data_IF_185691658292
#
_entry.id   IF_185691658292
#
_cell.length_a   1.000
_cell.length_b   1.000
_cell.length_c   1.000
_cell.angle_alpha   90.00
_cell.angle_beta   90.00
_cell.angle_gamma   90.00
#
_symmetry.space_group_name_H-M   'P 1'
#
loop_
_entity.id
_entity.type
_entity.pdbx_description
1 polymer ?
#
# COMPACT_ATOMS: atom_id res chain seq x y z
N UNK A 1 -30.32 2.68 -24.52
CA UNK A 1 -28.94 2.11 -25.10
C UNK A 1 -28.15 3.15 -25.60
N UNK A 2 -26.98 3.13 -24.66
CA UNK A 2 -25.98 4.02 -24.89
C UNK A 2 -24.45 3.25 -24.71
N UNK A 3 -23.13 3.05 -25.46
CA UNK A 3 -22.34 2.42 -24.86
C UNK A 3 -21.42 3.47 -23.83
N UNK A 4 -21.57 2.18 -23.24
CA UNK A 4 -20.58 2.34 -21.94
C UNK A 4 -19.00 2.45 -22.27
N UNK A 5 -18.75 3.90 -22.38
CA UNK A 5 -17.70 4.57 -22.60
C UNK A 5 -16.65 3.54 -21.26
N UNK A 6 -15.37 3.98 -21.66
CA UNK A 6 -14.31 3.30 -20.10
C UNK A 6 -14.40 4.06 -18.76
N UNK A 7 -15.25 4.92 -18.93
CA UNK A 7 -15.54 5.66 -17.64
C UNK A 7 -16.97 5.62 -16.84
N UNK A 8 -17.57 4.13 -17.57
CA UNK A 8 -18.48 3.42 -15.64
C UNK A 8 -17.85 2.64 -15.07
N UNK A 9 -17.05 2.48 -14.51
CA UNK A 9 -16.48 1.57 -13.76
C UNK A 9 -16.49 2.66 -12.04
N UNK A 10 -16.84 1.64 -11.28
CA UNK A 10 -17.61 2.15 -10.01
C UNK A 10 -16.33 2.21 -9.03
N UNK A 11 -15.12 1.52 -9.60
CA UNK A 11 -14.11 1.32 -9.20
C UNK A 11 -13.12 0.70 -9.67
N UNK A 12 -11.84 1.68 -10.08
CA UNK A 12 -10.32 1.02 -10.86
C UNK A 12 -9.15 0.66 -10.13
N UNK A 13 -8.63 -0.25 -9.37
CA UNK A 13 -7.89 -0.67 -8.85
C UNK A 13 -6.65 -1.34 -9.87
N UNK A 14 -5.53 -0.16 -9.88
CA UNK A 14 -4.22 -0.52 -10.28
C UNK A 14 -3.29 -1.73 -8.95
N UNK A 15 -3.33 -2.78 -10.06
CA UNK A 15 -1.91 -3.81 -9.27
C UNK A 15 -0.84 -3.57 -9.61
N UNK A 16 0.02 -4.54 -8.80
CA UNK A 16 1.57 -4.11 -8.78
C UNK A 16 2.33 -4.49 -10.16
N UNK A 17 1.45 -5.52 -10.56
CA UNK A 17 1.41 -6.64 -11.99
C UNK A 17 1.57 -5.41 -13.03
N UNK A 18 0.96 -4.10 -13.07
CA UNK A 18 0.15 -3.33 -14.23
C UNK A 18 -0.97 -3.48 -14.49
N UNK A 19 -1.90 -4.70 -13.90
CA UNK A 19 -3.12 -5.08 -14.35
C UNK A 19 -3.89 -3.68 -13.83
N UNK A 20 -5.30 -3.80 -14.36
CA UNK A 20 -6.03 -2.78 -14.02
C UNK A 20 -7.51 -3.42 -13.40
N UNK A 21 -8.02 -4.01 -12.17
CA UNK A 21 -9.15 -4.60 -11.87
C UNK A 21 -10.30 -3.35 -12.32
N UNK A 22 -11.29 -3.53 -12.76
CA UNK A 22 -12.45 -2.59 -13.17
C UNK A 22 -13.37 -2.90 -12.55
N UNK A 23 -14.22 -2.38 -11.18
CA UNK A 23 -15.37 -2.94 -11.03
C UNK A 23 -16.58 -2.06 -11.52
N UNK A 24 -17.35 -2.81 -12.19
CA UNK A 24 -18.57 -2.38 -13.37
C UNK A 24 -20.42 -2.46 -12.63
N UNK A 25 -20.63 -1.65 -12.55
CA UNK A 25 -22.07 -1.86 -12.17
C UNK A 25 -22.69 -2.43 -13.89
N UNK A 26 -23.69 -3.85 -13.41
CA UNK A 26 -24.16 -4.47 -14.94
C UNK A 26 -25.05 -3.55 -15.51
N UNK A 27 -24.63 -3.18 -16.49
CA UNK A 27 -26.03 -2.30 -17.43
C UNK A 27 -27.12 -2.83 -17.62
N UNK A 28 -27.76 -3.92 -16.83
CA UNK A 28 -28.76 -4.74 -16.98
C UNK A 28 -29.31 -4.80 -15.36
N UNK A 29 -28.69 -3.82 -14.38
CA UNK A 29 -29.22 -3.71 -13.19
C UNK A 29 -30.26 -2.76 -13.03
N UNK A 30 -31.70 -2.84 -12.82
CA UNK A 30 -32.62 -2.26 -13.37
C UNK A 30 -32.48 -0.85 -11.90
N UNK A 31 -32.20 0.38 -12.51
CA UNK A 31 -32.64 1.64 -11.71
C UNK A 31 -34.26 1.54 -10.87
N UNK A 32 -33.87 0.92 -9.60
CA UNK A 32 -34.96 0.54 -8.63
C UNK A 32 -35.59 2.00 -8.19
N UNK A 33 -34.48 2.98 -8.25
CA UNK A 33 -35.32 4.38 -7.89
C UNK A 33 -37.00 4.64 -8.20
N UNK A 34 -36.54 4.82 -9.50
CA UNK A 34 -37.38 4.93 -10.77
C UNK A 34 -38.87 4.34 -10.88
N UNK A 35 -38.66 2.97 -10.47
CA UNK A 35 -39.50 2.14 -10.93
C UNK A 35 -40.25 2.27 -9.57
N UNK A 36 -39.75 2.39 -8.05
CA UNK A 36 -40.61 2.34 -7.00
C UNK A 36 -41.51 3.80 -6.42
N UNK A 37 -40.82 4.74 -7.16
CA UNK A 37 -41.79 6.31 -7.08
C UNK A 37 -42.53 6.28 -7.95
N UNK A 38 -42.64 5.55 -9.25
CA UNK A 38 -43.82 5.19 -10.27
C UNK A 38 -45.00 4.74 -9.48
N UNK A 39 -44.37 3.34 -8.72
CA UNK A 39 -45.26 2.16 -8.36
C UNK A 39 -45.59 3.14 -7.18
N UNK A 40 -45.54 3.58 -5.98
CA UNK A 40 -45.86 4.49 -5.09
C UNK A 40 -47.04 5.49 -5.66
N UNK A 41 -46.76 6.23 -7.19
CA UNK A 41 -47.91 7.28 -7.46
C UNK A 41 -48.87 5.97 -8.31
N UNK A 42 -48.56 5.24 -8.79
CA UNK A 42 -49.80 3.95 -9.08
C UNK A 42 -50.76 3.04 -8.13
N UNK A 43 -50.21 3.41 -6.95
CA UNK A 43 -50.60 2.52 -5.66
C UNK A 43 -51.77 3.71 -5.24
N UNK A 44 -50.86 5.17 -4.55
CA UNK A 44 -51.90 6.43 -4.71
C UNK A 44 -53.22 6.25 -5.11
N UNK A 45 -52.88 6.31 -6.43
CA UNK A 45 -54.36 6.05 -7.93
C UNK A 45 -55.17 5.24 -7.56
N UNK A 46 -54.66 4.05 -6.51
CA UNK A 46 -55.32 2.74 -7.01
C UNK A 46 -56.08 2.44 -5.58
N UNK A 47 -55.84 2.90 -4.73
CA UNK A 47 -56.12 2.93 -3.27
C UNK A 47 -57.32 4.51 -3.41
N UNK A 48 -57.12 5.35 -3.51
CA UNK A 48 -57.92 6.47 -4.17
C UNK A 48 -58.96 5.77 -4.81
N UNK A 49 -58.98 5.10 -6.53
CA UNK A 49 -59.83 4.72 -7.25
C UNK A 49 -60.87 3.76 -6.18
N UNK A 50 -59.97 2.79 -5.08
CA UNK A 50 -61.12 2.19 -4.29
C UNK A 50 -61.86 2.69 -3.05
N UNK A 51 -61.30 3.80 -2.20
CA UNK A 51 -61.97 4.57 -1.46
C UNK A 51 -63.09 4.92 -2.04
N UNK A 52 -63.22 5.78 -3.68
CA UNK A 52 -64.18 6.17 -4.22
C UNK A 52 -65.28 5.31 -4.88
N UNK A 53 -64.89 4.13 -5.03
CA UNK A 53 -65.51 2.85 -5.17
C UNK A 53 -66.55 2.22 -3.83
N UNK A 54 -65.59 2.52 -2.54
CA UNK A 54 -66.58 2.08 -1.56
C UNK A 54 -67.81 3.36 -0.94
N UNK A 55 -67.50 4.39 -1.38
CA UNK A 55 -68.46 5.58 -1.44
C UNK A 55 -69.30 5.69 -2.17
N UNK A 56 -69.70 4.39 -3.36
CA UNK A 56 -70.95 4.07 -3.95
C UNK A 56 -71.39 2.85 -3.88
N UNK A 57 -72.77 2.54 -3.23
CA UNK A 57 -73.59 2.00 -2.74
C UNK A 57 -73.84 1.10 -3.68
N UNK A 58 -73.14 0.10 -3.82
CA UNK A 58 -73.60 -1.10 -4.47
C UNK A 58 -73.36 -2.70 -3.28
N UNK A 59 -73.85 -3.66 -3.23
CA UNK A 59 -74.00 -4.48 -2.35
C UNK A 59 -73.43 -5.66 -3.31
N UNK A 60 -72.04 -5.45 -2.58
CA UNK A 60 -70.99 -6.66 -2.82
C UNK A 60 -71.63 -8.07 -2.30
N UNK A 61 -71.06 -9.08 -2.62
CA UNK A 61 -71.08 -10.22 -1.85
C UNK A 61 -69.68 -10.40 -0.34
N UNK A 62 -70.43 -10.45 0.95
CA UNK A 62 -69.45 -10.22 1.78
C UNK A 62 -68.18 -11.00 1.77
N UNK A 63 -68.24 -11.79 1.22
CA UNK A 63 -66.46 -12.37 0.88
C UNK A 63 -65.78 -11.49 0.07
N UNK A 64 -66.32 -10.40 -1.11
CA UNK A 64 -65.48 -9.30 -2.25
C UNK A 64 -65.02 -8.58 -1.07
N UNK A 65 -66.24 -8.11 -0.19
CA UNK A 65 -66.06 -6.85 0.35
C UNK A 65 -64.79 -7.57 1.29
N UNK A 66 -64.85 -8.12 2.33
CA UNK A 66 -63.99 -8.97 2.87
C UNK A 66 -62.34 -8.78 2.72
N UNK A 67 -62.21 -9.37 1.47
CA UNK A 67 -60.96 -9.58 -0.04
C UNK A 67 -60.44 -8.28 0.29
N UNK A 68 -61.46 -6.70 0.08
CA UNK A 68 -60.89 -5.54 -0.52
C UNK A 68 -60.55 -5.21 0.40
N UNK A 69 -61.18 -4.99 1.79
CA UNK A 69 -61.24 -4.58 3.61
C UNK A 69 -59.62 -5.29 3.65
N UNK A 70 -58.97 -6.42 3.74
CA UNK A 70 -58.00 -7.34 3.65
C UNK A 70 -56.99 -6.37 2.79
N UNK A 71 -57.00 -5.98 1.25
CA UNK A 71 -56.35 -5.70 0.71
C UNK A 71 -55.58 -4.24 0.88
N UNK A 72 -56.93 -3.65 1.43
CA UNK A 72 -56.16 -2.34 1.55
C UNK A 72 -55.66 -2.21 2.93
N UNK A 73 -56.01 -2.98 4.19
CA UNK A 73 -54.73 -3.18 4.84
C UNK A 73 -53.84 -3.44 4.71
N UNK A 74 -53.15 -4.28 3.55
CA UNK A 74 -52.10 -5.39 3.21
C UNK A 74 -51.27 -3.78 2.47
N UNK A 75 -51.40 -3.34 1.85
CA UNK A 75 -51.44 -2.60 0.63
C UNK A 75 -50.62 -1.53 1.45
N UNK A 76 -50.67 -0.51 2.43
CA UNK A 76 -49.96 0.43 2.90
C UNK A 76 -48.98 -0.07 4.09
N UNK A 77 -48.84 -1.76 4.62
CA UNK A 77 -47.83 -1.84 5.61
C UNK A 77 -46.72 -2.20 4.65
N UNK A 78 -47.04 -3.06 3.22
CA UNK A 78 -45.93 -3.47 2.13
C UNK A 78 -45.44 -2.07 1.79
N UNK A 79 -46.10 -1.06 1.65
CA UNK A 79 -45.57 0.32 0.76
C UNK A 79 -44.91 0.99 1.89
N UNK A 80 -45.52 0.99 3.24
CA UNK A 80 -44.58 1.72 4.17
C UNK A 80 -42.87 0.98 3.81
N UNK A 81 -43.07 -0.18 4.36
CA UNK A 81 -41.60 -1.64 4.49
C UNK A 81 -40.95 -1.10 2.97
N UNK A 82 -41.41 -0.78 2.09
CA UNK A 82 -40.84 -0.31 0.68
C UNK A 82 -39.95 0.73 0.69
N UNK A 83 -40.92 1.58 1.37
CA UNK A 83 -40.27 3.38 1.45
C UNK A 83 -39.09 3.39 2.56
N UNK A 84 -38.94 1.87 3.92
CA UNK A 84 -38.03 2.21 4.26
C UNK A 84 -36.82 1.52 3.74
N UNK A 85 -36.83 0.12 2.70
CA UNK A 85 -35.94 -0.68 2.67
C UNK A 85 -35.38 0.74 1.45
N UNK A 86 -36.65 1.64 1.15
CA UNK A 86 -35.63 2.50 -0.28
C UNK A 86 -34.57 3.51 0.60
N UNK A 87 -35.36 4.67 2.43
CA UNK A 87 -34.19 4.85 2.72
C UNK A 87 -33.19 4.49 3.19
N UNK A 88 -33.20 3.04 3.49
CA UNK A 88 -32.17 2.18 3.92
C UNK A 88 -31.37 2.41 2.73
N UNK A 89 -31.46 2.33 1.36
CA UNK A 89 -30.13 1.85 0.57
C UNK A 89 -30.12 3.24 -0.40
N UNK A 90 -30.64 4.43 0.13
CA UNK A 90 -30.04 5.45 -0.06
C UNK A 90 -28.63 6.35 0.94
N UNK A 91 -29.08 5.49 1.87
CA UNK A 91 -28.41 5.54 3.33
C UNK A 91 -27.02 5.10 2.94
N UNK A 92 -27.16 3.79 2.78
CA UNK A 92 -26.26 3.16 2.03
C UNK A 92 -25.01 3.76 0.91
N UNK A 93 -26.16 4.37 -0.31
CA UNK A 93 -25.25 4.39 -1.00
C UNK A 93 -24.64 5.91 -0.61
N UNK A 94 -25.09 6.68 0.51
CA UNK A 94 -24.21 8.06 0.59
C UNK A 94 -23.37 7.38 1.43
N UNK A 95 -23.09 6.42 2.05
CA UNK A 95 -22.09 5.63 2.77
C UNK A 95 -21.24 5.34 2.06
N UNK A 96 -21.11 4.67 0.90
CA UNK A 96 -20.57 4.18 0.03
C UNK A 96 -19.59 5.11 -1.22
N UNK A 97 -20.89 6.62 -0.78
CA UNK A 97 -20.30 7.98 -1.88
C UNK A 97 -19.07 8.11 -1.12
N UNK A 98 -19.44 8.35 0.72
CA UNK A 98 -17.88 8.78 1.64
C UNK A 98 -17.05 7.76 1.62
N UNK A 99 -17.16 6.60 1.47
CA UNK A 99 -16.40 5.83 1.68
C UNK A 99 -15.02 6.21 0.47
N UNK A 100 -15.46 5.77 -0.71
CA UNK A 100 -15.03 5.96 -1.89
C UNK A 100 -14.18 7.68 -1.86
N UNK A 101 -14.82 8.98 -1.51
CA UNK A 101 -13.81 9.76 -1.11
C UNK A 101 -12.89 10.01 -0.43
N UNK A 102 -13.00 8.94 1.02
CA UNK A 102 -11.78 8.73 1.68
C UNK A 102 -10.72 7.62 1.23
N UNK A 103 -11.28 6.65 0.89
CA UNK A 103 -10.17 5.83 -0.48
C UNK A 103 -9.44 6.61 -1.41
N UNK A 104 -10.12 8.05 -1.78
CA UNK A 104 -9.62 8.86 -3.10
C UNK A 104 -8.44 9.88 -2.37
N UNK A 105 -8.81 10.09 -1.37
CA UNK A 105 -7.52 10.78 -0.55
C UNK A 105 -6.70 10.14 -0.09
N UNK A 106 -6.91 8.38 0.12
CA UNK A 106 -6.06 7.73 0.74
C UNK A 106 -4.93 7.70 -0.36
N UNK A 107 -5.11 7.38 -1.51
CA UNK A 107 -4.40 7.40 -2.44
C UNK A 107 -3.82 8.52 -2.71
N UNK A 108 -3.84 9.76 -2.90
CA UNK A 108 -3.94 10.88 -2.96
C UNK A 108 -2.49 10.80 -2.17
N UNK A 109 -2.76 10.69 -1.16
CA UNK A 109 -1.78 10.60 0.00
C UNK A 109 -0.64 9.62 -0.04
N UNK A 110 -0.86 8.78 -0.66
CA UNK A 110 -0.02 7.56 -0.69
C UNK A 110 0.72 8.25 -2.37
N UNK A 111 0.19 8.46 -2.82
CA UNK A 111 0.80 8.79 -4.28
C UNK A 111 1.80 10.32 -3.92
N UNK A 112 1.28 10.83 -2.95
CA UNK A 112 2.38 12.25 -2.20
C UNK A 112 3.72 11.68 -1.55
N UNK A 113 3.67 10.60 -0.97
CA UNK A 113 4.94 9.79 -0.08
C UNK A 113 5.34 8.91 -0.99
N UNK A 114 5.03 8.73 -1.91
CA UNK A 114 6.13 7.86 -3.36
C UNK A 114 6.85 8.80 -4.09
N UNK A 115 6.13 9.88 -4.24
CA UNK A 115 7.05 11.20 -4.64
C UNK A 115 7.74 11.99 -3.78
N UNK A 116 7.85 11.51 -2.61
CA UNK A 116 8.79 12.51 -1.52
C UNK A 116 9.57 11.88 -1.35
N UNK A 117 9.69 10.21 -1.32
CA UNK A 117 10.25 9.00 -1.33
C UNK A 117 11.52 9.61 -2.57
N UNK A 118 10.64 9.53 -3.70
CA UNK A 118 11.63 9.34 -4.51
C UNK A 118 12.49 10.86 -5.13
N UNK A 119 11.83 11.58 -4.70
CA UNK A 119 12.75 13.07 -4.19
C UNK A 119 14.20 12.74 -3.51
N UNK A 120 13.46 12.37 -2.05
CA UNK A 120 14.87 11.77 -0.91
C UNK A 120 15.68 10.70 -1.44
N UNK A 121 15.54 10.10 -2.31
CA UNK A 121 16.18 9.24 -3.51
C UNK A 121 17.37 9.93 -4.09
N UNK A 122 16.61 11.06 -5.40
CA UNK A 122 17.02 11.67 -5.62
C UNK A 122 18.32 12.53 -5.02
N UNK A 123 18.05 13.07 -3.87
CA UNK A 123 19.01 13.91 -3.67
C UNK A 123 20.00 13.32 -2.65
N UNK A 124 19.56 11.68 -2.22
CA UNK A 124 20.67 11.06 -1.57
C UNK A 124 21.71 10.61 -2.81
N UNK A 125 21.42 10.39 -3.76
CA UNK A 125 22.30 9.77 -4.90
C UNK A 125 23.36 11.02 -5.49
N UNK A 126 22.61 12.01 -5.63
CA UNK A 126 23.12 13.57 -5.98
C UNK A 126 24.52 13.35 -4.87
N UNK A 127 23.85 13.49 -3.42
CA UNK A 127 25.38 13.71 -2.45
C UNK A 127 26.21 13.02 -2.48
N UNK A 128 26.17 11.50 -2.73
CA UNK A 128 26.73 10.15 -2.88
C UNK A 128 27.59 10.67 -3.95
N UNK A 129 27.02 10.82 -5.20
CA UNK A 129 27.77 11.00 -6.12
C UNK A 129 29.12 12.80 -6.35
N UNK A 130 28.67 13.82 -5.53
CA UNK A 130 28.76 14.82 -5.11
C UNK A 130 30.24 14.48 -4.01
N UNK A 131 29.85 13.11 -3.28
CA UNK A 131 30.89 13.32 -2.27
C UNK A 131 32.17 12.14 -2.85
N UNK A 132 31.73 11.38 -4.10
CA UNK A 132 32.46 10.83 -4.86
C UNK A 132 33.64 11.55 -5.64
N UNK A 133 33.12 12.45 -6.44
CA UNK A 133 33.85 13.38 -7.20
C UNK A 133 34.82 13.84 -6.19
N UNK A 134 34.64 14.60 -5.22
CA UNK A 134 35.44 15.33 -3.99
C UNK A 134 36.36 14.54 -3.63
N UNK A 135 36.17 13.17 -3.81
CA UNK A 135 37.08 11.87 -3.43
C UNK A 135 37.86 11.93 -4.25
N UNK A 136 37.75 11.48 -5.20
CA UNK A 136 38.42 11.24 -6.73
C UNK A 136 39.54 12.52 -7.10
N UNK A 137 39.14 13.73 -6.84
CA UNK A 137 39.73 14.99 -7.11
C UNK A 137 41.02 14.69 -6.10
N UNK A 138 40.60 14.50 -4.79
CA UNK A 138 41.81 14.81 -3.73
C UNK A 138 42.81 13.32 -3.89
N UNK A 139 42.33 12.54 -4.61
CA UNK A 139 43.22 11.68 -5.05
C UNK A 139 43.62 11.65 -5.81
N UNK A 140 43.37 12.25 -6.80
CA UNK A 140 44.10 13.35 -8.35
C UNK A 140 44.99 14.20 -7.65
N UNK A 141 44.77 14.95 -6.86
CA UNK A 141 45.67 16.08 -6.58
C UNK A 141 46.58 15.16 -5.53
N UNK A 142 46.81 14.00 -5.18
CA UNK A 142 47.07 13.14 -3.96
C UNK A 142 48.65 12.49 -5.09
N UNK A 143 48.05 12.24 -6.29
CA UNK A 143 48.68 11.52 -7.40
C UNK A 143 49.70 12.25 -8.29
N UNK A 144 49.30 13.68 -8.37
CA UNK A 144 49.82 15.06 -9.27
C UNK A 144 51.38 15.50 -8.00
N UNK A 145 51.14 15.40 -6.28
CA UNK A 145 51.65 15.78 -5.67
C UNK A 145 53.12 15.53 -5.25
N UNK A 146 53.12 14.63 -6.07
CA UNK A 146 54.80 13.74 -5.99
C UNK A 146 55.81 14.06 -6.43
N UNK A 147 56.86 14.66 -6.00
CA UNK A 147 58.01 14.61 -6.77
C UNK A 147 58.95 13.19 -6.62
N UNK A 148 58.89 12.62 -7.61
CA UNK A 148 59.62 11.11 -7.67
C UNK A 148 60.94 11.37 -7.50
N UNK A 149 61.65 11.43 -6.01
CA UNK A 149 63.18 11.14 -5.54
C UNK A 149 63.12 9.51 -5.85
N UNK A 150 63.55 9.22 -6.71
CA UNK A 150 63.72 7.52 -6.90
C UNK A 150 65.17 7.45 -6.17
N UNK A 151 64.91 6.37 -4.72
CA UNK A 151 65.79 5.82 -3.87
C UNK A 151 65.34 4.02 -4.33
N UNK A 152 66.63 4.29 -5.07
CA UNK A 152 67.65 2.92 -5.34
C UNK A 152 67.03 2.00 -3.76
N UNK A 153 66.39 0.96 -3.63
CA UNK A 153 66.44 -0.32 -2.98
C UNK A 153 66.31 -1.65 -3.40
N UNK A 154 68.10 -1.74 -3.14
CA UNK A 154 68.44 -3.40 -4.04
C UNK A 154 67.65 -4.47 -3.18
N UNK A 155 67.70 -5.41 -4.22
CA UNK A 155 66.85 -6.44 -3.82
C UNK A 155 67.75 -7.19 -3.09
N UNK A 156 67.30 -7.62 -1.89
CA UNK A 156 67.98 -8.93 -0.82
C UNK A 156 67.14 -9.47 0.32
N UNK A 157 67.31 -10.27 0.99
CA UNK A 157 66.67 -12.03 0.70
C UNK A 157 65.07 -11.95 1.61
N UNK A 158 64.58 -12.88 0.88
CA UNK A 158 63.77 -13.85 2.14
C UNK A 158 64.03 -14.39 3.56
N UNK A 159 63.44 -13.78 4.33
CA UNK A 159 62.88 -13.77 5.69
C UNK A 159 63.34 -12.91 6.67
N UNK A 160 61.90 -12.81 7.20
CA UNK A 160 61.50 -11.76 8.77
C UNK A 160 61.06 -10.50 8.48
N UNK A 161 59.61 -10.71 8.01
CA UNK A 161 58.63 -9.96 9.35
C UNK A 161 57.07 -9.41 8.93
N UNK A 162 56.34 -10.42 9.57
CA UNK A 162 54.84 -10.57 9.46
C UNK A 162 54.57 -9.12 10.16
N UNK A 163 53.72 -8.01 8.86
CA UNK A 163 53.30 -6.71 9.04
C UNK A 163 52.89 -6.95 10.67
N UNK A 164 53.56 -6.50 11.96
CA UNK A 164 52.89 -6.58 13.44
C UNK A 164 51.36 -5.67 13.08
N UNK A 165 50.53 -6.64 13.67
CA UNK A 165 49.29 -6.80 14.23
C UNK A 165 50.17 -6.06 15.39
N UNK A 166 49.15 -4.61 15.73
CA UNK A 166 48.93 -4.60 17.14
C UNK A 166 48.64 -5.27 18.00
N UNK A 167 49.91 -6.07 19.07
CA UNK A 167 49.45 -6.98 19.80
C UNK A 167 49.30 -5.69 21.22
N UNK A 168 47.88 -5.02 21.36
CA UNK A 168 47.50 -5.14 22.26
C UNK A 168 46.16 -6.42 22.37
N UNK A 169 46.01 -6.91 23.63
CA UNK A 169 45.79 -8.55 23.47
C UNK A 169 43.91 -7.54 24.06
N UNK A 170 43.32 -6.33 22.55
CA UNK A 170 42.17 -5.80 22.72
C UNK A 170 41.79 -6.75 22.00
N UNK A 171 40.48 -7.15 22.85
CA UNK A 171 39.27 -8.08 22.10
C UNK A 171 38.84 -7.69 20.66
N UNK A 172 38.79 -8.64 19.74
CA UNK A 172 38.75 -7.96 18.45
C UNK A 172 37.10 -7.53 18.20
N UNK A 173 37.08 -5.95 17.70
CA UNK A 173 36.12 -5.53 17.47
C UNK A 173 34.65 -5.42 16.50
N UNK A 174 35.39 -6.53 15.38
CA UNK A 174 34.15 -7.03 14.49
C UNK A 174 35.21 -8.59 13.50
N UNK A 175 34.03 -8.96 12.86
CA UNK A 175 34.94 -9.96 11.63
C UNK A 175 36.24 -9.78 11.35
N UNK A 176 36.26 -8.82 10.71
CA UNK A 176 37.80 -8.52 10.14
C UNK A 176 38.76 -8.51 11.18
N UNK A 177 38.68 -8.28 12.38
CA UNK A 177 39.35 -8.15 13.43
C UNK A 177 40.03 -9.60 13.71
N UNK A 178 39.10 -10.59 13.62
CA UNK A 178 38.97 -11.98 14.13
C UNK A 178 39.92 -12.43 12.52
N UNK A 179 39.30 -12.32 11.33
CA UNK A 179 40.54 -12.82 10.32
C UNK A 179 41.66 -12.35 10.28
N UNK A 180 41.73 -10.82 10.74
CA UNK A 180 43.53 -10.40 10.27
C UNK A 180 44.13 -10.99 11.71
N UNK A 181 43.45 -11.86 12.95
CA UNK A 181 43.91 -12.74 13.86
C UNK A 181 44.31 -13.95 13.47
N UNK A 182 44.11 -14.36 12.45
CA UNK A 182 44.43 -15.54 11.68
C UNK A 182 43.59 -16.40 11.90
N UNK A 183 42.70 -16.46 12.65
CA UNK A 183 40.93 -17.42 12.25
C UNK A 183 40.48 -17.50 10.72
N UNK A 184 40.34 -18.54 10.16
CA UNK A 184 39.65 -18.23 8.42
C UNK A 184 38.45 -19.55 8.24
N UNK A 185 38.42 -19.65 10.09
CA UNK A 185 36.80 -20.83 9.47
C UNK A 185 35.50 -20.20 9.66
N UNK A 186 34.37 -20.40 9.23
CA UNK A 186 33.40 -19.63 9.78
C UNK A 186 32.76 -20.50 10.71
N UNK A 187 32.12 -19.42 11.45
CA UNK A 187 31.75 -19.43 12.68
C UNK A 187 31.14 -18.36 13.63
N UNK A 188 30.71 -18.89 15.00
CA UNK A 188 30.05 -17.50 15.74
C UNK A 188 31.79 -17.38 16.54
N UNK A 189 31.51 -16.31 16.41
CA UNK A 189 32.82 -15.21 17.41
C UNK A 189 32.14 -14.28 18.46
N UNK A 190 32.89 -14.19 18.97
CA UNK A 190 32.97 -12.85 20.31
C UNK A 190 33.47 -11.76 19.56
N UNK A 191 32.57 -10.43 19.55
CA UNK A 191 32.87 -9.49 18.77
C UNK A 191 32.97 -8.46 20.02
N UNK A 192 33.56 -6.93 20.03
CA UNK A 192 33.62 -6.37 21.13
C UNK A 192 34.11 -4.70 20.67
N UNK A 193 32.65 -3.57 20.00
CA UNK A 193 32.65 -3.01 19.04
C UNK A 193 33.21 -1.78 19.96
N UNK A 194 33.63 -0.55 19.74
CA UNK A 194 33.70 0.52 20.42
C UNK A 194 32.88 1.22 21.51
N UNK A 195 31.71 0.85 20.91
CA UNK A 195 30.66 1.51 21.87
C UNK A 195 30.01 0.63 22.92
N UNK A 196 30.30 -0.74 22.89
CA UNK A 196 29.46 -1.71 23.25
C UNK A 196 31.11 -2.73 23.92
N UNK A 197 31.43 -2.60 25.35
CA UNK A 197 33.00 -2.99 25.43
C UNK A 197 32.36 -4.59 26.58
N UNK A 198 31.15 -5.00 26.37
CA UNK A 198 30.49 -5.98 27.24
C UNK A 198 31.10 -6.89 26.36
N UNK A 199 30.77 -6.48 24.62
CA UNK A 199 30.50 -7.00 23.43
C UNK A 199 29.73 -8.81 22.99
N UNK A 200 29.40 -9.07 21.96
CA UNK A 200 28.44 -10.12 21.96
C UNK A 200 28.85 -11.12 20.73
N UNK A 201 27.87 -11.80 20.44
CA UNK A 201 27.96 -13.03 19.72
C UNK A 201 27.83 -12.70 18.28
N UNK A 202 28.96 -13.10 17.04
CA UNK A 202 28.02 -12.63 15.98
C UNK A 202 28.43 -13.89 15.42
N UNK A 203 27.97 -14.27 13.84
CA UNK A 203 27.91 -15.54 12.88
C UNK A 203 29.51 -14.56 12.20
N UNK A 204 30.48 -14.85 11.58
CA UNK A 204 31.79 -14.52 11.14
C UNK A 204 31.87 -15.13 9.65
N UNK A 205 31.58 -14.64 8.33
CA UNK A 205 31.70 -15.52 7.29
C UNK A 205 33.38 -14.94 7.07
N UNK A 206 33.97 -16.14 7.19
CA UNK A 206 35.53 -16.20 6.27
C UNK A 206 35.64 -16.56 5.23
N UNK A 207 35.13 -17.02 4.81
CA UNK A 207 35.45 -17.92 3.57
C UNK A 207 34.52 -16.78 1.91
N UNK A 208 33.43 -15.93 1.65
CA UNK A 208 33.29 -15.53 0.71
C UNK A 208 33.70 -14.49 0.34
N UNK A 209 34.29 -13.61 -0.85
CA UNK A 209 34.50 -12.58 -0.74
C UNK A 209 35.62 -12.19 -0.11
N UNK A 210 37.34 -13.08 -0.04
CA UNK A 210 38.11 -12.40 0.92
C UNK A 210 38.23 -12.68 2.60
N UNK A 211 36.62 -13.12 2.96
CA UNK A 211 36.61 -13.39 4.49
C UNK A 211 36.43 -11.76 5.30
N UNK A 212 35.57 -11.90 6.93
CA UNK A 212 35.66 -10.73 8.08
C UNK A 212 34.39 -9.97 7.98
N UNK A 213 33.11 -10.91 7.20
CA UNK A 213 31.78 -10.39 7.10
C UNK A 213 30.73 -11.15 8.36
#
# INVERSE_FOLDING_TARGET
>A
TGPAGANSALVTVDRADSSRLSILIDPRCPDLADGFARLEGAQASVLQALSQRQAEPRLPGEQEQELLDTLADQLPRLLARASELQAECAGLRKGHGALGQELSALQSEQGRLIQLLSESQGHMAHLVNSVSDVLDALQRDRALGRPHVKADLQRAPARGSRPRGCANGSRPRDCLDVLLSGQQEDGVYSVFPTHDPAGFQVYCDMRTDGGGW
#
